data_IF_897463973642
#
_entry.id   IF_897463973642
#
_cell.length_a   1.000
_cell.length_b   1.000
_cell.length_c   1.000
_cell.angle_alpha   90.00
_cell.angle_beta   90.00
_cell.angle_gamma   90.00
#
_symmetry.space_group_name_H-M   'P 1'
#
loop_
_entity.id
_entity.type
_entity.pdbx_description
1 polymer ?
#
# COMPACT_ATOMS: atom_id res chain seq x y z
N UNK A 1 -2.05 17.44 -6.74
CA UNK A 1 -3.29 17.42 -6.16
C UNK A 1 -3.29 16.27 -5.98
N UNK A 2 -3.26 16.13 -3.99
CA UNK A 2 -4.32 14.97 -3.44
C UNK A 2 -4.15 15.22 -1.81
N UNK A 3 -3.95 16.02 -1.27
CA UNK A 3 -4.10 16.33 0.22
C UNK A 3 -4.67 15.54 0.84
N UNK A 4 -6.19 14.93 0.49
CA UNK A 4 -6.95 14.47 0.97
C UNK A 4 -6.70 13.41 2.18
N UNK A 5 -5.57 13.05 2.73
CA UNK A 5 -5.09 11.48 3.69
C UNK A 5 -4.73 12.68 4.59
N UNK A 6 -4.16 13.60 4.41
CA UNK A 6 -3.15 14.14 5.54
C UNK A 6 -4.21 14.53 6.71
N UNK A 7 -5.19 15.22 6.68
CA UNK A 7 -6.38 15.41 7.98
C UNK A 7 -7.54 14.67 7.98
N UNK A 8 -7.58 13.15 7.44
CA UNK A 8 -8.81 12.38 7.04
C UNK A 8 -8.17 11.36 8.13
N UNK A 9 -9.44 11.15 9.12
CA UNK A 9 -9.39 9.84 10.28
C UNK A 9 -8.79 8.35 9.78
N UNK A 10 -9.51 8.07 8.10
CA UNK A 10 -9.27 7.57 7.67
C UNK A 10 -9.33 7.73 6.26
N UNK A 11 -8.91 6.68 5.52
CA UNK A 11 -8.44 6.48 4.27
C UNK A 11 -8.70 5.43 3.22
N UNK A 12 -9.32 5.38 2.22
CA UNK A 12 -9.89 4.44 1.76
C UNK A 12 -8.76 3.96 0.69
N UNK A 13 -8.44 3.04 -0.11
CA UNK A 13 -7.54 2.83 -1.34
C UNK A 13 -8.54 1.73 -1.91
N UNK A 14 -9.02 1.88 -3.01
CA UNK A 14 -9.53 1.37 -3.52
C UNK A 14 -8.67 0.86 -4.59
N UNK A 15 -8.48 -0.92 -4.98
CA UNK A 15 -7.84 -1.57 -5.84
C UNK A 15 -8.79 -2.00 -7.26
N UNK A 16 -8.57 -1.67 -7.97
CA UNK A 16 -9.39 -2.02 -9.29
C UNK A 16 -8.69 -3.56 -9.75
N UNK A 17 -7.79 -3.26 -9.65
CA UNK A 17 -6.45 -4.40 -10.17
C UNK A 17 -6.03 -5.65 -9.41
N UNK A 18 -7.44 -5.77 -7.96
CA UNK A 18 -7.04 -6.91 -7.25
C UNK A 18 -8.41 -7.11 -7.40
N UNK A 19 -8.64 -8.56 -7.75
CA UNK A 19 -10.05 -9.25 -8.07
C UNK A 19 -9.83 -10.70 -7.03
N UNK A 20 -10.98 -10.90 -6.30
CA UNK A 20 -11.48 -11.97 -5.53
C UNK A 20 -12.33 -12.63 -6.19
N UNK A 21 -11.62 -14.12 -6.61
CA UNK A 21 -12.89 -14.96 -6.77
C UNK A 21 -13.70 -15.24 -6.65
N UNK A 22 -15.21 -14.94 -6.42
CA UNK A 22 -16.74 -15.13 -5.73
C UNK A 22 -16.30 -17.03 -5.62
N UNK A 23 -16.44 -17.26 -4.55
CA UNK A 23 -15.96 -18.36 -3.27
C UNK A 23 -15.77 -19.02 -2.27
N UNK A 24 -16.56 -19.71 -1.77
CA UNK A 24 -17.19 -19.35 -0.72
C UNK A 24 -16.04 -19.79 0.07
N UNK A 25 -14.47 -20.15 -0.27
CA UNK A 25 -13.50 -19.98 0.87
C UNK A 25 -12.64 -19.05 0.50
N UNK A 26 -12.89 -17.64 0.99
CA UNK A 26 -12.33 -16.59 1.09
C UNK A 26 -11.18 -16.69 2.38
N UNK A 27 -10.01 -17.30 2.05
CA UNK A 27 -8.86 -17.61 2.96
C UNK A 27 -7.73 -16.20 2.23
N UNK A 28 -7.01 -15.58 3.27
CA UNK A 28 -6.41 -14.35 3.03
C UNK A 28 -5.28 -14.39 2.39
N UNK A 29 -4.82 -15.96 1.73
CA UNK A 29 -4.31 -16.11 0.86
C UNK A 29 -4.42 -16.25 -0.72
N UNK A 30 -6.38 -15.73 -0.94
CA UNK A 30 -6.90 -15.44 -2.21
C UNK A 30 -6.12 -14.02 -2.92
N UNK A 31 -6.44 -13.31 -2.14
CA UNK A 31 -6.39 -11.83 -2.76
C UNK A 31 -5.02 -11.32 -2.48
N UNK A 32 -4.04 -12.30 -1.81
CA UNK A 32 -2.51 -11.99 -1.53
C UNK A 32 -1.60 -12.04 -2.78
N UNK A 33 -1.62 -13.04 -3.54
CA UNK A 33 -1.16 -13.26 -5.00
C UNK A 33 -1.47 -12.06 -6.02
N UNK A 34 -2.57 -11.49 -5.90
CA UNK A 34 -3.41 -10.29 -6.46
C UNK A 34 -3.23 -9.14 -6.20
N UNK A 35 -2.61 -8.84 -4.94
CA UNK A 35 -2.28 -7.21 -4.10
C UNK A 35 -0.95 -7.44 -4.42
N UNK A 36 -0.07 -8.58 -4.27
CA UNK A 36 1.74 -8.36 -4.61
C UNK A 36 1.82 -7.67 -6.18
N UNK A 37 0.40 -8.20 -7.15
CA UNK A 37 1.08 -7.71 -8.56
C UNK A 37 0.21 -6.89 -8.46
N UNK A 38 -0.79 -6.04 -7.23
CA UNK A 38 -1.00 -4.62 -7.67
C UNK A 38 -0.16 -3.47 -8.19
N UNK A 39 -0.71 -3.06 -9.14
CA UNK A 39 -0.35 -1.59 -9.85
C UNK A 39 -0.58 -0.44 -9.02
N UNK A 40 -1.29 0.14 -7.80
CA UNK A 40 -0.86 0.35 -6.62
C UNK A 40 0.81 0.46 -6.19
N UNK A 41 0.41 -0.87 -5.82
CA UNK A 41 2.09 -0.96 -5.06
C UNK A 41 3.09 -0.98 -5.68
N UNK A 42 2.91 -1.23 -7.14
CA UNK A 42 3.88 -0.51 -8.19
C UNK A 42 4.30 0.88 -8.39
N UNK A 43 3.70 1.29 -8.25
CA UNK A 43 3.63 2.75 -8.72
C UNK A 43 4.38 3.66 -7.06
N UNK A 44 5.32 4.52 -7.60
CA UNK A 44 6.38 5.13 -6.79
C UNK A 44 5.22 6.29 -5.61
N UNK A 45 4.02 6.73 -6.32
CA UNK A 45 3.53 7.54 -4.96
C UNK A 45 2.75 7.10 -3.82
N UNK A 46 2.68 5.82 -3.73
CA UNK A 46 2.00 4.90 -2.88
C UNK A 46 2.65 5.58 -1.80
N UNK A 47 4.07 5.20 -1.42
CA UNK A 47 5.10 5.80 -0.31
C UNK A 47 3.94 7.07 0.47
N UNK A 48 3.76 7.91 -0.22
CA UNK A 48 3.70 9.30 0.43
C UNK A 48 1.85 9.02 1.27
N UNK A 49 0.72 7.97 0.97
CA UNK A 49 -0.36 7.62 1.12
C UNK A 49 -0.31 6.81 2.03
N UNK A 50 0.61 5.78 2.02
CA UNK A 50 1.04 4.58 3.04
C UNK A 50 1.71 5.40 4.40
N UNK A 51 2.52 6.24 4.29
CA UNK A 51 3.34 6.89 5.51
C UNK A 51 2.27 7.99 6.15
N UNK A 52 1.15 8.46 5.62
CA UNK A 52 0.39 9.25 6.38
C UNK A 52 -0.16 8.63 7.47
N UNK A 53 -0.59 9.46 8.67
CA UNK A 53 -1.08 9.24 10.12
C UNK A 53 -2.74 8.52 9.77
N UNK A 54 -3.23 8.95 8.86
CA UNK A 54 -4.55 8.47 8.49
C UNK A 54 -4.98 7.04 8.49
N UNK A 55 -5.55 6.41 9.46
CA UNK A 55 -5.85 4.91 9.01
C UNK A 55 -6.08 4.56 7.57
N UNK A 56 -5.16 3.58 6.53
CA UNK A 56 -5.55 3.32 5.40
C UNK A 56 -6.42 1.90 5.41
N UNK A 57 -7.61 1.95 4.86
CA UNK A 57 -7.92 1.03 4.33
C UNK A 57 -8.33 0.45 2.76
N UNK A 58 -7.82 -0.45 2.61
CA UNK A 58 -7.65 -1.66 1.29
C UNK A 58 -9.14 -2.33 0.69
N UNK A 59 -9.64 -1.99 -0.41
CA UNK A 59 -10.86 -2.60 -1.04
C UNK A 59 -10.32 -3.11 -2.42
N UNK A 60 -10.88 -4.66 -2.48
CA UNK A 60 -10.92 -4.81 -3.98
C UNK A 60 -11.48 -4.32 -5.09
N UNK A 61 -11.57 -4.92 -6.14
CA UNK A 61 -12.30 -4.41 -7.20
C UNK A 61 -13.90 -4.79 -7.04
N UNK A 62 -14.35 -5.69 -6.20
CA UNK A 62 -15.55 -6.41 -5.74
C UNK A 62 -15.95 -5.64 -4.21
N UNK A 63 -15.33 -4.58 -4.60
CA UNK A 63 -15.66 -3.51 -2.60
C UNK A 63 -15.14 -4.92 -1.65
N UNK A 64 -14.66 -5.53 -2.08
CA UNK A 64 -14.52 -6.49 -0.16
C UNK A 64 -13.24 -5.67 0.27
N UNK A 65 -13.42 -5.74 1.76
CA UNK A 65 -12.34 -5.09 2.38
C UNK A 65 -11.58 -6.32 2.59
N UNK A 66 -10.07 -5.96 2.34
CA UNK A 66 -8.88 -6.47 2.06
C UNK A 66 -7.85 -6.77 3.06
N UNK A 67 -8.02 -5.43 3.95
CA UNK A 67 -7.54 -5.50 5.36
C UNK A 67 -7.15 -3.76 5.40
N UNK A 68 -6.77 -3.56 6.90
CA UNK A 68 -5.82 -1.99 7.63
C UNK A 68 -4.44 -2.51 6.76
N UNK A 69 -4.05 -1.51 7.23
CA UNK A 69 -2.44 -0.92 6.56
C UNK A 69 -1.43 -1.54 7.33
N UNK A 70 -2.25 -1.21 8.83
CA UNK A 70 -1.78 -2.27 10.29
C UNK A 70 -2.13 -4.06 10.05
N UNK A 71 -2.75 -4.46 8.97
CA UNK A 71 -3.07 -5.43 9.39
C UNK A 71 -2.67 -6.40 8.21
N UNK A 72 -2.23 -5.68 7.04
CA UNK A 72 -1.76 -6.06 5.70
C UNK A 72 -0.24 -5.33 5.32
N UNK A 73 0.38 -4.55 6.69
CA UNK A 73 1.67 -4.04 6.79
C UNK A 73 2.86 -5.29 6.40
N UNK A 74 2.86 -5.74 6.81
CA UNK A 74 4.00 -7.13 6.71
C UNK A 74 3.86 -7.23 4.68
N UNK A 75 2.77 -7.26 4.09
CA UNK A 75 2.84 -7.76 2.51
C UNK A 75 3.15 -6.42 1.86
N UNK A 76 3.03 -5.07 2.25
CA UNK A 76 3.49 -4.10 1.77
C UNK A 76 4.80 -3.79 2.20
N UNK A 77 5.48 -4.58 2.74
CA UNK A 77 6.80 -4.32 3.15
C UNK A 77 7.33 -5.23 2.43
N UNK A 78 6.95 -6.51 2.54
CA UNK A 78 7.54 -7.27 1.43
C UNK A 78 7.79 -6.79 -0.05
N UNK A 79 6.61 -6.41 -0.12
CA UNK A 79 6.44 -5.42 -1.32
C UNK A 79 7.09 -4.34 -2.17
N UNK A 80 7.05 -3.50 -0.85
CA UNK A 80 7.56 -1.94 -1.15
C UNK A 80 9.52 -1.95 -0.38
N UNK A 81 9.68 -2.78 0.30
CA UNK A 81 10.92 -2.52 1.48
C UNK A 81 10.85 -1.70 2.37
N UNK A 82 9.51 -1.00 2.55
CA UNK A 82 9.74 0.11 3.25
C UNK A 82 9.47 -0.74 4.85
N UNK A 83 10.54 -0.24 6.03
CA UNK A 83 10.25 -0.65 7.03
C UNK A 83 8.55 -0.90 7.78
N UNK A 84 8.04 -2.00 8.39
CA UNK A 84 7.21 -1.63 9.09
C UNK A 84 6.83 -0.55 9.93
N UNK A 85 8.00 -0.46 10.97
CA UNK A 85 8.53 0.85 11.77
C UNK A 85 7.85 1.99 10.86
N UNK A 86 8.24 2.37 9.63
CA UNK A 86 7.85 3.43 9.27
C UNK A 86 6.07 3.65 9.03
N UNK A 87 5.34 2.41 8.75
CA UNK A 87 4.19 2.70 8.93
C UNK A 87 3.62 2.72 10.03
N UNK A 88 4.01 1.80 11.09
CA UNK A 88 3.92 2.30 12.82
C UNK A 88 4.25 3.90 13.32
N UNK A 89 4.56 4.60 12.45
CA UNK A 89 4.79 5.91 13.11
C UNK A 89 5.95 6.22 13.20
N UNK A 90 7.26 5.70 13.00
CA UNK A 90 8.44 6.09 13.15
C UNK A 90 8.80 7.21 12.44
N UNK A 91 9.16 8.58 12.80
CA UNK A 91 9.73 9.26 11.89
C UNK A 91 10.87 9.34 11.03
N UNK A 92 10.29 9.55 10.16
CA UNK A 92 10.94 9.54 9.17
C UNK A 92 13.20 10.08 9.05
N UNK A 93 13.29 11.25 10.03
CA UNK A 93 14.56 11.27 10.34
C UNK A 93 15.37 10.10 10.64
N UNK A 94 14.63 9.02 11.56
CA UNK A 94 15.32 7.70 12.01
C UNK A 94 15.86 6.97 10.85
N UNK A 95 15.10 6.88 9.61
CA UNK A 95 15.55 6.27 8.10
C UNK A 95 16.88 7.21 7.58
N UNK A 96 17.69 6.82 7.11
CA UNK A 96 19.07 7.23 6.26
C UNK A 96 18.18 7.53 5.25
N UNK A 97 18.62 8.79 4.32
CA UNK A 97 18.60 9.38 3.02
C UNK A 97 18.49 8.31 1.89
N UNK A 98 19.28 7.48 2.09
CA UNK A 98 19.94 6.16 1.15
C UNK A 98 18.46 5.13 1.29
N UNK A 99 18.16 4.95 2.73
CA UNK A 99 17.15 4.03 3.02
C UNK A 99 15.76 4.69 2.37
N UNK A 100 15.45 6.17 2.04
CA UNK A 100 13.95 6.24 2.26
C UNK A 100 14.30 6.56 0.50
N UNK A 101 15.18 6.57 0.03
CA UNK A 101 15.50 6.86 -1.59
C UNK A 101 15.26 5.61 -1.93
N UNK A 102 16.06 4.67 -1.67
CA UNK A 102 15.31 3.31 -2.24
C UNK A 102 13.70 2.16 -1.97
N UNK A 103 13.05 3.33 -1.08
CA UNK A 103 11.59 3.37 -0.99
C UNK A 103 11.16 3.89 -2.63
N UNK A 104 11.38 4.72 -3.08
CA UNK A 104 11.02 5.80 -3.96
C UNK A 104 11.40 4.60 -5.21
N UNK A 105 12.87 3.96 -5.25
CA UNK A 105 13.46 3.88 -6.47
C UNK A 105 13.13 2.11 -6.89
N UNK A 106 11.82 1.91 -6.59
CA UNK A 106 11.58 0.34 -7.23
C UNK A 106 11.62 0.13 -8.63
N UNK A 107 12.20 -1.02 -8.78
CA UNK A 107 12.96 -1.38 -10.22
C UNK A 107 11.69 -1.51 -11.23
N UNK A 108 10.36 -1.80 -11.09
CA UNK A 108 9.78 -1.83 -12.30
C UNK A 108 8.63 -0.20 -12.34
N UNK A 109 8.83 0.84 -11.81
CA UNK A 109 8.37 2.11 -12.94
C UNK A 109 8.78 2.54 -13.84
N UNK A 110 8.96 1.82 -14.62
CA UNK A 110 8.65 1.34 -16.45
C UNK A 110 7.12 2.16 -17.04
N UNK A 111 6.29 3.01 -16.25
CA UNK A 111 5.71 3.27 -17.36
C UNK A 111 5.30 5.24 -16.80
N UNK A 112 5.94 6.07 -17.98
CA UNK A 112 5.69 7.29 -17.86
C UNK A 112 4.46 8.05 -18.13
N UNK A 113 3.86 8.68 -16.92
CA UNK A 113 2.88 8.94 -16.40
C UNK A 113 2.24 9.99 -17.44
N UNK A 114 1.22 9.68 -18.32
CA UNK A 114 0.18 10.66 -18.80
C UNK A 114 -1.29 11.29 -17.78
#
# INVERSE_FOLDING_TARGET
MFHRCRDALKCYVYLADVSIPDGENQTEWTWEAAFRNSLWLTRGWTLQKLLAPASVEFFSREEQRLGSRSTIEQQIHEISYIPIAAFRGTPLSQFSVDERMRWAAKPNTKKKED
#
